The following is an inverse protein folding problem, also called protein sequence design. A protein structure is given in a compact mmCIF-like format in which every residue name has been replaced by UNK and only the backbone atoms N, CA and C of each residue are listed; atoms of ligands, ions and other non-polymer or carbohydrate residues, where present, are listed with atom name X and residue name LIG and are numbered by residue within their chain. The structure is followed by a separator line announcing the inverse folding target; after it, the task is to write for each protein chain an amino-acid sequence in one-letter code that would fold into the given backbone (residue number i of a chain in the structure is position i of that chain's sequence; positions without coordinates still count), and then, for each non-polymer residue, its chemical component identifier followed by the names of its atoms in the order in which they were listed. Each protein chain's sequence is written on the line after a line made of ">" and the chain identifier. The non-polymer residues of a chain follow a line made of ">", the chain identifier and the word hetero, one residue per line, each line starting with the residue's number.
data_IF_456531335945
#
_entry.id   IF_456531335945
#
_cell.length_a   1.000
_cell.length_b   1.000
_cell.length_c   1.000
_cell.angle_alpha   90.00
_cell.angle_beta   90.00
_cell.angle_gamma   90.00
#
_symmetry.space_group_name_H-M   'P 1'
#
loop_
_entity.id
_entity.type
_entity.pdbx_description
1 polymer ?
#
# COMPACT_ATOMS: atom_id res chain seq x y z
N UNK A 1 27.68 -30.19 -17.61
CA UNK A 1 27.42 -29.32 -18.74
C UNK A 1 26.34 -30.47 -19.08
N UNK A 2 25.79 -31.43 -19.67
CA UNK A 2 24.93 -31.85 -20.07
C UNK A 2 23.17 -31.59 -19.54
N UNK A 3 23.60 -32.08 -17.93
CA UNK A 3 21.89 -31.95 -17.32
C UNK A 3 21.26 -30.44 -17.22
N UNK A 4 22.39 -29.20 -17.02
CA UNK A 4 22.25 -27.90 -17.49
C UNK A 4 21.54 -27.23 -18.69
N UNK A 5 22.34 -28.05 -19.71
CA UNK A 5 21.73 -28.30 -21.08
C UNK A 5 20.19 -28.14 -21.35
N UNK A 6 20.12 -29.64 -20.43
CA UNK A 6 18.63 -29.88 -20.51
C UNK A 6 17.55 -29.47 -19.93
N UNK A 7 18.05 -28.54 -18.54
CA UNK A 7 17.36 -27.49 -17.87
C UNK A 7 17.00 -26.43 -18.14
N UNK A 8 18.02 -25.84 -19.24
CA UNK A 8 17.95 -24.97 -19.89
C UNK A 8 16.73 -24.72 -21.25
N UNK A 9 16.19 -25.94 -21.59
CA UNK A 9 15.69 -26.53 -22.78
C UNK A 9 14.76 -26.60 -21.89
N UNK A 10 14.12 -27.11 -20.86
CA UNK A 10 12.80 -27.40 -20.04
C UNK A 10 12.65 -25.34 -19.94
N UNK A 11 13.56 -24.77 -19.48
CA UNK A 11 12.72 -23.45 -18.96
C UNK A 11 12.44 -22.60 -20.21
N UNK A 12 13.37 -22.93 -21.25
CA UNK A 12 13.14 -21.80 -22.69
C UNK A 12 11.56 -22.40 -23.38
N UNK A 13 11.19 -23.53 -23.22
CA UNK A 13 9.95 -24.15 -23.64
C UNK A 13 8.59 -23.67 -22.63
N UNK A 14 8.87 -23.49 -21.44
CA UNK A 14 7.40 -23.29 -20.86
C UNK A 14 7.28 -21.82 -20.15
N UNK A 15 8.84 -20.99 -20.58
CA UNK A 15 9.03 -19.59 -20.39
C UNK A 15 9.41 -18.82 -21.36
N UNK A 16 9.32 -17.54 -21.62
CA UNK A 16 9.57 -16.90 -22.57
C UNK A 16 10.85 -16.04 -21.68
N UNK A 17 12.11 -16.56 -22.04
CA UNK A 17 13.25 -16.19 -21.22
C UNK A 17 14.09 -14.53 -22.24
N UNK A 18 13.91 -13.44 -21.76
CA UNK A 18 14.76 -12.29 -21.86
C UNK A 18 15.75 -12.52 -22.98
N UNK A 19 16.21 -12.33 -24.41
CA UNK A 19 16.94 -12.65 -24.67
C UNK A 19 18.78 -12.28 -24.52
N UNK A 20 18.91 -11.38 -23.60
CA UNK A 20 19.88 -11.60 -22.46
C UNK A 20 20.20 -11.94 -21.66
N UNK A 21 19.18 -13.06 -20.97
CA UNK A 21 19.20 -13.73 -19.89
C UNK A 21 20.45 -15.14 -20.21
N UNK A 22 20.90 -14.90 -21.06
CA UNK A 22 21.92 -16.40 -21.45
C UNK A 22 22.57 -15.59 -20.85
N UNK A 23 23.19 -14.47 -22.04
CA UNK A 23 24.57 -13.56 -22.15
C UNK A 23 24.73 -13.02 -20.51
N UNK A 24 23.47 -12.41 -19.61
CA UNK A 24 23.85 -12.44 -17.99
C UNK A 24 24.29 -13.43 -17.59
N UNK A 25 23.64 -14.80 -17.52
CA UNK A 25 23.71 -16.07 -17.56
C UNK A 25 25.55 -16.53 -17.64
N UNK A 26 25.76 -16.19 -18.55
CA UNK A 26 27.43 -16.58 -19.21
C UNK A 26 28.48 -15.70 -18.77
N UNK A 27 27.91 -14.28 -18.00
CA UNK A 27 29.18 -13.49 -17.53
C UNK A 27 30.14 -14.14 -16.84
N UNK A 28 30.76 -15.24 -16.69
CA UNK A 28 31.40 -16.35 -16.12
C UNK A 28 32.19 -16.31 -14.32
N UNK A 29 32.65 -14.89 -14.93
CA UNK A 29 33.08 -14.35 -13.11
C UNK A 29 32.61 -13.64 -12.04
N UNK A 30 31.75 -12.85 -13.11
CA UNK A 30 31.15 -12.03 -11.92
C UNK A 30 29.91 -12.68 -11.11
N UNK A 31 29.37 -13.70 -11.85
CA UNK A 31 28.19 -14.48 -11.31
C UNK A 31 29.08 -15.52 -10.37
N UNK A 32 30.26 -16.09 -10.79
CA UNK A 32 30.77 -16.88 -9.82
C UNK A 32 31.33 -16.03 -8.48
N UNK A 33 31.94 -15.36 -8.43
CA UNK A 33 32.00 -14.14 -7.76
C UNK A 33 31.04 -13.85 -6.72
N UNK A 34 29.68 -13.64 -7.13
CA UNK A 34 28.58 -13.36 -6.60
C UNK A 34 28.17 -14.70 -5.64
N UNK A 35 28.11 -15.48 -6.30
CA UNK A 35 27.50 -17.18 -6.05
C UNK A 35 28.49 -17.76 -4.80
N UNK A 36 29.43 -16.94 -5.24
CA UNK A 36 30.89 -17.41 -3.84
C UNK A 36 30.56 -16.76 -2.67
N UNK A 37 30.34 -15.13 -2.78
CA UNK A 37 30.58 -14.51 -1.55
C UNK A 37 28.32 -14.78 -1.00
N UNK A 38 27.85 -14.70 -1.76
CA UNK A 38 26.47 -15.64 -1.15
C UNK A 38 26.69 -17.06 -0.23
N UNK A 39 27.43 -17.72 -0.83
CA UNK A 39 27.93 -19.55 -0.03
C UNK A 39 28.72 -19.06 1.20
N UNK A 40 29.00 -18.11 1.19
CA UNK A 40 30.07 -17.73 2.44
C UNK A 40 29.29 -17.41 3.43
N UNK A 41 28.28 -16.29 3.29
CA UNK A 41 27.94 -15.22 3.87
C UNK A 41 26.56 -16.61 4.63
N UNK A 42 25.93 -17.05 3.60
CA UNK A 42 25.20 -17.96 3.93
C UNK A 42 25.62 -19.27 5.02
N UNK A 43 26.84 -19.56 5.20
CA UNK A 43 27.50 -20.54 5.69
C UNK A 43 27.78 -20.32 7.10
N UNK A 44 28.30 -18.78 7.11
CA UNK A 44 28.40 -17.59 8.05
C UNK A 44 27.15 -17.35 8.81
N UNK A 45 25.97 -17.39 8.18
CA UNK A 45 24.85 -17.16 9.37
C UNK A 45 24.17 -18.57 9.16
N UNK A 46 24.71 -19.73 9.59
CA UNK A 46 23.93 -21.18 9.87
C UNK A 46 23.17 -21.42 8.82
N UNK A 47 22.79 -20.71 7.23
CA UNK A 47 21.52 -21.03 6.56
C UNK A 47 22.50 -22.12 5.83
N UNK A 48 21.81 -23.33 5.50
CA UNK A 48 22.44 -24.76 5.10
C UNK A 48 21.65 -24.54 3.44
N UNK A 49 20.87 -23.72 3.06
CA UNK A 49 20.70 -23.54 1.79
C UNK A 49 22.06 -22.92 0.25
N UNK A 50 21.53 -23.66 -0.44
CA UNK A 50 22.64 -23.19 -1.75
C UNK A 50 22.15 -21.78 -2.07
N UNK A 51 23.38 -21.31 -2.71
CA UNK A 51 23.37 -19.81 -3.86
C UNK A 51 22.24 -19.66 -4.19
N UNK A 52 21.80 -20.94 -4.95
CA UNK A 52 20.57 -20.60 -5.84
C UNK A 52 19.77 -20.72 -5.25
N UNK A 53 19.19 -21.81 -4.45
CA UNK A 53 17.93 -21.77 -3.51
C UNK A 53 17.48 -20.60 -2.73
N UNK A 54 18.94 -20.11 -2.47
CA UNK A 54 18.51 -18.26 -1.55
C UNK A 54 18.01 -18.12 -2.29
N UNK A 55 18.68 -17.44 -3.67
CA UNK A 55 17.69 -16.88 -4.88
C UNK A 55 16.99 -16.76 -4.95
N UNK A 56 16.25 -18.13 -5.44
CA UNK A 56 14.98 -18.27 -5.69
C UNK A 56 14.11 -18.21 -4.77
N UNK A 57 14.40 -18.79 -3.37
CA UNK A 57 13.35 -18.26 -2.21
C UNK A 57 13.05 -16.84 -2.12
N UNK A 58 14.56 -15.81 -2.26
CA UNK A 58 14.38 -14.46 -2.38
C UNK A 58 13.25 -14.22 -3.07
N UNK A 59 13.39 -14.51 -4.44
CA UNK A 59 12.30 -14.05 -5.58
C UNK A 59 11.26 -14.18 -5.17
N UNK A 60 11.18 -15.84 -5.11
CA UNK A 60 9.56 -16.13 -4.55
C UNK A 60 9.17 -15.85 -3.41
N UNK A 61 9.69 -15.43 -2.55
CA UNK A 61 9.05 -15.17 -1.41
C UNK A 61 9.83 -12.84 -0.99
N UNK A 62 10.01 -12.68 -2.13
CA UNK A 62 9.81 -11.64 -2.27
C UNK A 62 8.52 -10.59 -2.35
N UNK A 63 8.39 -10.07 -0.92
CA UNK A 63 7.71 -9.11 0.14
C UNK A 63 7.08 -7.95 -0.58
N UNK A 64 6.69 -7.25 -1.48
CA UNK A 64 6.12 -6.16 -2.22
C UNK A 64 6.23 -5.11 -0.57
N UNK A 65 6.63 -4.31 -0.78
CA UNK A 65 6.39 -3.08 0.64
C UNK A 65 4.81 -2.61 0.78
N UNK A 66 4.35 -2.35 1.53
CA UNK A 66 3.30 -1.30 1.71
C UNK A 66 3.74 -0.42 2.17
N UNK A 67 2.87 0.78 1.12
CA UNK A 67 3.27 2.32 1.52
C UNK A 67 1.84 2.73 1.51
N UNK A 68 2.03 3.84 1.97
CA UNK A 68 0.45 4.47 1.99
C UNK A 68 0.11 5.35 1.06
N UNK A 69 -1.45 5.08 0.80
CA UNK A 69 -2.86 5.82 -0.24
C UNK A 69 -1.93 6.85 -1.39
N UNK A 70 -1.44 8.27 -0.02
CA UNK A 70 -1.11 9.12 -0.95
C UNK A 70 0.23 9.27 -1.40
N UNK A 71 0.83 8.28 -1.15
CA UNK A 71 2.20 7.72 -1.78
C UNK A 71 1.93 6.97 -2.77
N UNK A 72 1.33 5.98 -3.19
CA UNK A 72 0.94 5.72 -4.31
C UNK A 72 -0.08 6.33 -5.08
N UNK A 73 -0.37 7.50 -4.69
CA UNK A 73 -1.38 8.25 -5.92
C UNK A 73 0.17 9.24 -6.12
N UNK A 74 0.93 9.81 -5.30
CA UNK A 74 1.89 10.54 -5.96
C UNK A 74 2.77 9.65 -7.08
N UNK A 75 3.58 8.47 -6.62
CA UNK A 75 4.20 7.69 -7.75
C UNK A 75 3.47 7.23 -9.06
N UNK A 76 2.12 7.37 -8.76
CA UNK A 76 1.33 7.71 -10.97
C UNK A 76 1.39 8.69 -11.21
N UNK A 77 1.36 9.90 -11.05
CA UNK A 77 2.34 11.37 -11.47
C UNK A 77 3.58 11.08 -11.89
N UNK A 78 4.37 10.10 -11.76
CA UNK A 78 5.89 10.19 -12.30
C UNK A 78 6.17 8.76 -13.09
N UNK A 79 7.09 9.26 -13.81
CA UNK A 79 7.77 7.58 -14.75
C UNK A 79 8.87 7.36 -14.05
N UNK A 80 9.54 8.34 -13.27
CA UNK A 80 10.60 7.72 -12.44
C UNK A 80 10.28 7.93 -10.90
N UNK A 81 11.22 7.22 -9.99
CA UNK A 81 11.91 7.47 -8.62
C UNK A 81 12.89 8.86 -8.87
N UNK A 82 13.58 9.21 -9.88
CA UNK A 82 14.63 10.35 -9.91
C UNK A 82 13.01 11.48 -10.02
N UNK A 83 12.59 11.56 -10.91
CA UNK A 83 11.75 12.76 -11.06
C UNK A 83 10.85 13.17 -10.28
N UNK A 84 10.11 11.90 -9.21
CA UNK A 84 9.58 12.15 -8.12
C UNK A 84 10.58 13.03 -6.69
N UNK A 85 11.83 12.41 -6.67
CA UNK A 85 12.85 13.18 -5.71
C UNK A 85 13.16 14.78 -6.11
N UNK A 86 13.12 14.73 -7.70
CA UNK A 86 13.47 15.92 -7.85
C UNK A 86 12.29 16.87 -7.76
N UNK A 87 11.24 16.91 -8.18
CA UNK A 87 9.97 17.58 -7.72
C UNK A 87 9.12 17.38 -6.54
N UNK A 88 9.49 16.43 -5.98
CA UNK A 88 8.28 16.68 -4.60
C UNK A 88 9.55 16.54 -3.39
N UNK A 89 10.53 16.50 -3.25
CA UNK A 89 11.76 16.37 -2.80
C UNK A 89 12.79 17.44 -2.48
N UNK A 90 13.04 18.18 -3.83
CA UNK A 90 14.67 18.68 -4.07
C UNK A 90 13.93 20.13 -4.28
N UNK A 91 12.70 20.52 -5.55
CA UNK A 91 12.22 21.45 -6.25
C UNK A 91 11.78 22.24 -5.29
N UNK A 92 11.12 22.00 -4.16
CA UNK A 92 10.47 23.02 -3.21
C UNK A 92 11.24 24.47 -2.81
N UNK A 93 11.47 25.26 -3.42
CA UNK A 93 11.24 26.29 -3.58
C UNK A 93 10.84 27.10 -2.21
N UNK A 94 11.31 27.24 -0.75
CA UNK A 94 12.04 27.80 -0.08
C UNK A 94 10.93 28.85 0.62
N UNK A 95 9.50 28.96 0.40
CA UNK A 95 8.75 29.79 0.55
C UNK A 95 7.44 29.17 1.29
N UNK A 96 6.89 28.12 1.19
CA UNK A 96 5.90 27.03 2.49
C UNK A 96 6.61 26.18 3.56
N UNK A 97 6.81 27.18 4.14
CA UNK A 97 7.16 26.24 5.52
C UNK A 97 5.85 25.82 6.34
N UNK A 98 5.98 24.48 5.58
CA UNK A 98 4.69 23.69 6.16
C UNK A 98 4.06 22.84 5.46
N UNK A 99 4.84 21.59 5.98
CA UNK A 99 4.37 20.17 5.87
C UNK A 99 4.03 19.79 4.58
N UNK A 100 5.13 19.34 3.83
CA UNK A 100 4.44 18.24 2.46
C UNK A 100 4.68 17.06 3.13
N UNK A 101 3.76 16.56 3.49
CA UNK A 101 3.59 15.28 3.39
C UNK A 101 3.99 14.07 2.85
N UNK A 102 4.16 14.06 1.73
CA UNK A 102 5.35 13.45 1.03
C UNK A 102 6.41 13.51 1.65
N UNK A 103 7.62 14.83 1.48
CA UNK A 103 8.62 15.03 1.73
C UNK A 103 8.78 14.58 3.36
N UNK A 104 7.81 14.55 3.97
CA UNK A 104 7.85 14.20 5.57
C UNK A 104 7.90 12.73 5.50
N UNK A 105 7.32 11.83 4.89
CA UNK A 105 7.32 10.61 4.53
C UNK A 105 8.44 10.13 4.16
N UNK A 106 9.07 10.79 3.07
CA UNK A 106 10.46 10.32 2.14
C UNK A 106 11.62 9.94 3.26
N UNK A 107 11.44 11.09 4.13
CA UNK A 107 12.83 11.23 5.28
C UNK A 107 12.64 10.26 6.15
N UNK A 108 12.01 9.52 6.14
CA UNK A 108 11.11 8.49 7.41
C UNK A 108 11.47 7.05 6.71
N UNK A 109 10.89 6.90 5.26
CA UNK A 109 10.89 5.95 4.42
C UNK A 109 11.35 5.68 2.94
N UNK A 110 12.28 6.22 2.77
CA UNK A 110 13.15 6.10 1.30
C UNK A 110 13.97 5.28 1.00
N UNK A 111 14.24 4.12 1.93
CA UNK A 111 14.17 2.97 1.56
C UNK A 111 13.17 2.38 1.28
N UNK A 112 12.22 2.26 1.68
CA UNK A 112 10.94 1.63 1.33
C UNK A 112 10.17 2.35 -0.25
N UNK A 113 10.34 3.75 -0.15
CA UNK A 113 10.32 3.78 -1.64
C UNK A 113 11.14 3.68 -2.56
N UNK A 114 12.13 3.46 -2.32
CA UNK A 114 13.08 2.76 -3.62
C UNK A 114 12.87 1.38 -3.91
N UNK A 115 12.17 0.69 -2.44
CA UNK A 115 11.69 -0.88 -2.55
C UNK A 115 10.28 -0.17 -3.69
N UNK A 116 9.95 0.30 -3.80
CA UNK A 116 8.56 0.21 -4.21
C UNK A 116 8.36 0.49 -5.52
N UNK A 117 9.46 1.34 -5.95
CA UNK A 117 9.28 1.85 -6.92
C UNK A 117 10.42 0.39 -7.99
N UNK A 118 11.67 -0.66 -7.10
CA UNK A 118 12.50 -1.94 -8.12
C UNK A 118 11.31 -3.05 -8.05
N UNK A 119 10.54 -2.98 -6.75
CA UNK A 119 9.54 -4.30 -6.93
C UNK A 119 8.67 -4.49 -6.84
N UNK A 120 7.86 -3.09 -6.67
CA UNK A 120 6.38 -3.13 -6.76
C UNK A 120 6.18 -3.01 -5.58
N UNK A 121 4.48 -2.19 -5.15
CA UNK A 121 4.09 -1.89 -3.91
C UNK A 121 2.77 -2.65 -3.76
N UNK A 122 2.07 -2.60 -2.01
CA UNK A 122 0.78 -2.95 -2.13
C UNK A 122 0.34 -1.38 -0.75
N UNK A 123 -0.82 -1.24 -1.49
CA UNK A 123 -1.72 0.42 -0.97
C UNK A 123 -1.88 -0.19 0.67
N UNK A 124 -1.38 0.46 1.63
CA UNK A 124 -1.97 0.39 2.80
C UNK A 124 -3.47 0.47 2.73
N UNK A 125 -4.14 -0.64 3.24
CA UNK A 125 -5.64 -0.58 3.41
C UNK A 125 -5.85 0.48 4.27
N UNK A 126 -6.45 1.61 4.22
CA UNK A 126 -7.13 2.77 5.03
C UNK A 126 -8.49 1.87 5.76
N UNK A 127 -8.05 2.24 6.89
CA UNK A 127 -8.79 1.99 8.16
C UNK A 127 -9.84 2.47 8.24
N UNK A 128 -11.28 2.22 7.79
CA UNK A 128 -12.64 2.74 7.38
C UNK A 128 -13.33 2.15 8.96
N UNK A 129 -14.11 3.37 9.04
CA UNK A 129 -15.35 3.38 10.67
C UNK A 129 -16.31 3.58 10.24
N UNK A 130 -17.38 2.92 10.63
CA UNK A 130 -19.25 3.49 11.16
C UNK A 130 -18.91 4.57 11.98
N UNK A 131 -20.11 5.73 12.08
CA UNK A 131 -20.01 5.91 12.99
C UNK A 131 -21.41 5.75 13.52
N UNK A 132 -22.64 5.41 14.60
CA UNK A 132 -23.29 5.22 14.87
C UNK A 132 -24.13 5.89 15.93
N UNK A 133 -24.92 6.73 15.30
CA UNK A 133 -25.71 7.90 16.31
C UNK A 133 -26.86 8.06 16.89
N UNK A 134 -27.41 8.18 18.31
CA UNK A 134 -28.91 8.14 18.57
C UNK A 134 -29.16 9.40 17.87
N UNK A 135 -30.59 9.28 18.06
CA UNK A 135 -31.25 10.14 16.98
C UNK A 135 -32.56 10.01 17.70
N UNK A 136 -33.28 11.40 18.11
CA UNK A 136 -34.50 11.44 18.56
C UNK A 136 -35.41 11.45 17.81
N UNK A 137 -36.57 10.92 17.70
CA UNK A 137 -37.57 11.09 16.69
C UNK A 137 -38.90 11.05 17.52
N UNK A 138 -39.27 11.92 16.62
CA UNK A 138 -41.77 11.78 17.08
C UNK A 138 -41.95 10.35 17.05
N UNK A 139 -42.45 10.01 17.61
CA UNK A 139 -43.60 8.80 17.50
C UNK A 139 -44.97 9.21 18.03
N UNK A 140 -45.21 8.93 16.46
CA UNK A 140 -47.04 9.64 16.24
C UNK A 140 -47.80 8.70 16.86
N UNK A 141 -47.92 7.91 17.38
CA UNK A 141 -48.48 6.46 17.49
C UNK A 141 -48.57 6.22 18.83
N UNK A 142 -47.51 6.65 20.02
CA UNK A 142 -47.08 7.33 21.42
C UNK A 142 -47.18 8.79 22.05
N UNK A 143 -47.43 9.43 21.17
CA UNK A 143 -47.14 10.97 21.06
C UNK A 143 -46.08 11.23 22.25
N UNK A 144 -44.96 10.52 22.09
CA UNK A 144 -43.59 10.60 22.60
C UNK A 144 -42.19 11.09 21.56
N UNK A 145 -41.04 11.13 22.15
CA UNK A 145 -39.97 11.26 21.58
C UNK A 145 -39.07 9.79 22.01
N UNK A 146 -38.77 9.21 20.82
CA UNK A 146 -38.25 7.74 20.62
C UNK A 146 -37.09 8.37 20.31
N UNK A 147 -35.71 7.35 21.36
CA UNK A 147 -34.60 7.20 20.55
C UNK A 147 -34.43 6.12 19.70
N UNK A 148 -33.69 6.23 18.19
CA UNK A 148 -33.63 5.65 17.49
C UNK A 148 -31.91 5.90 17.59
N UNK A 149 -31.59 4.63 16.27
CA UNK A 149 -30.04 4.99 15.92
C UNK A 149 -30.26 5.03 14.75
N UNK A 150 -28.69 5.77 14.23
CA UNK A 150 -28.50 6.33 12.78
C UNK A 150 -27.22 6.30 12.38
N UNK A 151 -26.93 6.17 11.27
CA UNK A 151 -25.35 6.03 10.32
C UNK A 151 -25.20 7.23 10.76
N UNK A 152 -24.22 7.39 10.37
CA UNK A 152 -23.25 8.72 9.52
C UNK A 152 -22.90 9.09 7.96
N UNK A 153 -23.30 9.60 7.17
CA UNK A 153 -23.11 9.04 5.76
C UNK A 153 -22.60 10.87 5.31
N UNK A 154 -21.62 10.14 4.28
CA UNK A 154 -21.12 11.39 3.91
C UNK A 154 -20.89 11.37 2.47
N UNK A 155 -21.15 12.49 1.98
CA UNK A 155 -21.31 12.60 0.19
C UNK A 155 -19.88 12.96 -0.23
N UNK A 156 -18.72 11.72 -0.86
CA UNK A 156 -17.56 12.28 -1.33
C UNK A 156 -17.82 13.22 -2.59
N UNK A 157 -18.88 13.34 -2.70
CA UNK A 157 -18.59 14.80 -4.30
C UNK A 157 -19.46 15.89 -3.39
N UNK A 158 -20.40 16.11 -2.57
CA UNK A 158 -20.55 17.48 -2.22
C UNK A 158 -20.59 17.79 -1.28
N UNK A 159 -19.56 16.76 -0.27
CA UNK A 159 -19.29 17.33 0.74
C UNK A 159 -20.83 17.51 1.85
N UNK A 160 -21.65 17.01 1.65
CA UNK A 160 -23.05 17.03 2.21
C UNK A 160 -22.58 15.54 3.40
N UNK A 161 -23.47 16.07 4.24
CA UNK A 161 -23.83 14.81 5.83
C UNK A 161 -25.12 14.45 6.15
N UNK A 162 -25.23 13.49 6.29
CA UNK A 162 -26.62 12.97 6.82
C UNK A 162 -26.43 11.75 7.58
N UNK A 163 -27.36 11.57 8.56
CA UNK A 163 -27.68 10.87 9.06
C UNK A 163 -28.89 9.57 8.58
N UNK A 164 -28.78 8.59 8.46
CA UNK A 164 -29.40 7.36 7.61
C UNK A 164 -30.03 6.71 8.99
N UNK A 165 -31.43 6.72 9.40
CA UNK A 165 -32.57 5.98 10.27
C UNK A 165 -32.16 4.24 10.03
N UNK A 166 -32.55 3.83 8.38
CA UNK A 166 -33.01 2.64 8.30
C UNK A 166 -32.12 1.79 7.82
N UNK A 167 -31.03 1.94 7.15
CA UNK A 167 -29.95 0.66 6.90
C UNK A 167 -28.66 1.48 6.75
N UNK A 168 -27.74 0.31 6.78
CA UNK A 168 -26.27 0.51 6.65
C UNK A 168 -26.29 0.30 5.08
N UNK A 169 -26.16 1.13 4.50
CA UNK A 169 -26.58 1.03 2.92
C UNK A 169 -25.57 2.32 1.93
N UNK A 170 -24.96 2.20 1.31
CA UNK A 170 -24.46 3.45 0.33
C UNK A 170 -25.62 3.96 -0.50
N UNK A 171 -26.50 4.88 -0.68
CA UNK A 171 -27.29 5.62 -1.25
C UNK A 171 -26.49 6.09 -2.54
N UNK A 172 -26.53 6.21 -3.35
CA UNK A 172 -26.13 7.13 -4.69
C UNK A 172 -24.28 7.58 -4.10
N UNK A 173 -24.01 8.41 -3.74
CA UNK A 173 -22.41 9.12 -3.25
C UNK A 173 -22.55 8.83 -1.95
N UNK A 174 -23.61 8.38 -1.04
CA UNK A 174 -23.44 8.44 0.29
C UNK A 174 -22.70 7.59 0.47
N UNK A 175 -21.24 7.42 1.37
CA UNK A 175 -20.89 5.92 2.03
C UNK A 175 -20.88 6.32 3.80
N UNK A 176 -21.03 4.94 4.17
CA UNK A 176 -21.28 4.99 5.74
C UNK A 176 -19.71 4.62 6.45
N UNK A 177 -19.02 3.90 5.38
CA UNK A 177 -17.33 3.44 6.04
C UNK A 177 -16.39 4.82 5.67
N UNK A 178 -16.08 5.59 6.53
CA UNK A 178 -15.68 7.03 6.73
C UNK A 178 -13.78 6.44 7.52
N UNK A 179 -13.00 7.47 6.91
CA UNK A 179 -12.00 7.62 7.38
C UNK A 179 -11.64 7.83 8.81
N UNK A 180 -10.75 8.01 9.31
CA UNK A 180 -10.89 8.64 11.02
C UNK A 180 -10.70 10.64 10.76
N UNK A 181 -9.80 10.57 9.78
CA UNK A 181 -9.78 12.25 9.41
C UNK A 181 -11.05 12.62 8.57
N UNK A 182 -12.35 12.00 8.28
CA UNK A 182 -13.21 12.70 7.93
C UNK A 182 -14.18 12.55 8.75
N UNK A 183 -14.57 11.34 9.35
CA UNK A 183 -14.90 11.94 10.69
C UNK A 183 -14.93 12.98 11.61
N UNK A 184 -13.51 13.02 12.18
CA UNK A 184 -13.09 14.54 12.72
C UNK A 184 -13.53 15.77 12.10
N UNK A 185 -13.55 15.72 10.94
CA UNK A 185 -13.17 16.87 9.75
C UNK A 185 -14.96 17.49 9.65
N UNK A 186 -15.86 16.31 9.92
CA UNK A 186 -17.41 16.32 10.12
C UNK A 186 -17.64 17.08 11.37
N UNK A 187 -17.03 16.15 12.29
CA UNK A 187 -17.14 16.31 13.90
C UNK A 187 -16.21 15.70 15.06
N UNK A 188 -15.64 16.22 15.66
CA UNK A 188 -14.52 15.38 16.26
C UNK A 188 -15.44 14.60 17.09
N UNK A 189 -16.48 14.51 18.09
CA UNK A 189 -17.62 14.17 18.76
C UNK A 189 -18.45 12.74 18.25
N UNK A 190 -18.35 12.70 16.96
CA UNK A 190 -18.90 11.31 16.44
C UNK A 190 -17.16 10.22 16.15
N UNK A 191 -16.12 10.36 16.84
CA UNK A 191 -15.22 9.52 16.82
C UNK A 191 -15.57 8.52 18.23
N UNK A 192 -16.47 9.53 19.31
CA UNK A 192 -16.49 8.70 20.14
C UNK A 192 -17.69 7.24 20.09
N UNK A 193 -18.00 7.52 18.92
CA UNK A 193 -19.13 6.49 18.40
C UNK A 193 -18.65 5.48 17.19
N UNK A 194 -17.32 6.28 16.46
CA UNK A 194 -17.00 5.33 15.59
C UNK A 194 -16.45 3.67 15.74
N UNK A 195 -16.91 2.86 15.02
CA UNK A 195 -16.53 1.63 15.30
C UNK A 195 -15.92 0.88 14.13
N UNK A 196 -14.77 0.60 14.28
CA UNK A 196 -13.66 0.00 12.97
C UNK A 196 -14.55 -1.61 12.16
N UNK A 197 -14.68 -0.83 10.36
CA UNK A 197 -15.52 -1.71 9.93
C UNK A 197 -14.61 -2.84 9.44
N UNK A 198 -14.79 -3.87 9.81
CA UNK A 198 -14.15 -5.16 9.40
C UNK A 198 -14.20 -5.35 7.78
N UNK A 199 -12.95 -5.47 7.69
CA UNK A 199 -12.75 -5.46 5.97
C UNK A 199 -11.86 -6.85 6.08
#
# INVERSE_FOLDING_TARGET
>A
MTELKTAMEIVKREYELPNNFLELWQSDSERRGIFSTLTFELSKNGDNRTAEQFIFDSIDNFKKVVIPKFIAEAMQGYDSLEMMLGEEYYSNSSEEIGNDDIQCWIDENFETLCRAWLDGYEVKKEKLYYVKLPVSIWNNHLDELETNWGYLQHDITSNETNICIRTRGEYANFRTELTEETIKSIDERYWAFAVEAEG
#
